data_IF_466421645448
#
_entry.id   IF_466421645448
#
_cell.length_a   1.000
_cell.length_b   1.000
_cell.length_c   1.000
_cell.angle_alpha   90.00
_cell.angle_beta   90.00
_cell.angle_gamma   90.00
#
_symmetry.space_group_name_H-M   'P 1'
#
loop_
_entity.id
_entity.type
_entity.pdbx_description
1 polymer ?
#
# COMPACT_ATOMS: atom_id res chain seq x y z
N UNK A 1 17.72 1.96 -13.70
CA UNK A 1 16.52 0.92 -12.69
C UNK A 1 17.18 0.33 -11.54
N UNK A 2 18.01 -0.30 -11.84
CA UNK A 2 18.72 -0.68 -10.67
C UNK A 2 18.07 -0.33 -9.17
N UNK A 3 18.46 1.22 -8.97
CA UNK A 3 17.87 2.31 -7.91
C UNK A 3 16.57 2.34 -7.92
N UNK A 4 15.37 2.16 -8.41
CA UNK A 4 14.11 2.07 -8.33
C UNK A 4 13.73 0.68 -7.92
N UNK A 5 14.73 -0.34 -8.07
CA UNK A 5 14.00 -1.69 -7.75
C UNK A 5 14.48 -1.77 -6.43
N UNK A 6 15.62 -1.46 -5.73
CA UNK A 6 15.74 -1.35 -5.05
C UNK A 6 15.29 -0.11 -3.38
N UNK A 7 14.65 0.71 -4.41
CA UNK A 7 13.72 1.51 -3.56
C UNK A 7 12.49 0.57 -3.46
N UNK A 8 12.09 0.22 -4.32
CA UNK A 8 10.45 -0.25 -4.38
C UNK A 8 10.75 -1.48 -3.07
N UNK A 9 11.68 -2.16 -3.54
CA UNK A 9 11.78 -3.70 -2.33
C UNK A 9 11.39 -3.44 -1.17
N UNK A 10 12.35 -2.07 -0.79
CA UNK A 10 12.16 -1.46 0.62
C UNK A 10 11.12 -1.05 0.89
N UNK A 11 9.95 -0.64 0.25
CA UNK A 11 8.93 -0.06 0.64
C UNK A 11 7.91 -1.10 0.30
N UNK A 12 7.66 -2.39 -0.68
CA UNK A 12 6.69 -2.80 -0.72
C UNK A 12 7.01 -3.99 0.33
N UNK A 13 7.53 -4.72 0.31
CA UNK A 13 8.12 -5.70 0.72
C UNK A 13 7.43 -5.23 2.41
N UNK A 14 7.76 -4.62 3.50
CA UNK A 14 7.33 -5.02 4.59
C UNK A 14 5.87 -4.09 4.93
N UNK A 15 5.50 -2.89 3.65
CA UNK A 15 4.21 -2.65 3.59
C UNK A 15 3.07 -3.78 3.87
N UNK A 16 3.23 -4.63 2.25
CA UNK A 16 2.54 -5.43 1.96
C UNK A 16 2.95 -6.92 2.74
N UNK A 17 3.99 -6.96 3.75
CA UNK A 17 4.04 -8.11 5.10
C UNK A 17 3.14 -7.62 6.01
N UNK A 18 2.88 -6.20 6.45
CA UNK A 18 2.29 -6.05 7.83
C UNK A 18 0.68 -6.22 7.03
N UNK A 19 0.20 -5.83 5.60
CA UNK A 19 -1.00 -6.11 5.61
C UNK A 19 -1.94 -7.13 5.30
N UNK A 20 -0.65 -8.38 4.38
CA UNK A 20 -1.13 -9.38 4.44
C UNK A 20 -1.05 -10.59 5.39
N UNK A 21 -0.64 -9.99 6.56
CA UNK A 21 0.10 -11.04 7.49
C UNK A 21 -0.88 -10.43 8.99
N UNK A 22 -0.58 -9.55 9.08
CA UNK A 22 -1.63 -8.78 10.21
C UNK A 22 -2.38 -8.24 10.06
N UNK A 23 -3.23 -7.39 8.84
CA UNK A 23 -4.51 -6.55 8.65
C UNK A 23 -3.62 -5.17 8.86
N UNK A 24 -2.41 -5.04 8.72
CA UNK A 24 -1.79 -4.01 9.28
C UNK A 24 -1.75 -2.38 8.23
N UNK A 25 -2.49 -1.34 7.71
CA UNK A 25 -2.24 -0.53 7.08
C UNK A 25 -1.47 0.58 7.73
N UNK A 26 -0.52 1.04 7.53
CA UNK A 26 0.61 2.17 7.39
C UNK A 26 0.13 3.50 6.54
N UNK A 27 0.19 4.58 6.99
CA UNK A 27 -0.25 5.61 5.97
C UNK A 27 1.01 6.08 5.64
N UNK A 28 1.63 5.20 4.80
CA UNK A 28 3.07 5.75 4.53
C UNK A 28 2.93 6.12 2.81
N UNK A 29 2.35 7.28 2.75
CA UNK A 29 2.49 8.21 2.15
C UNK A 29 3.99 8.67 1.97
N UNK A 30 4.39 9.56 1.05
CA UNK A 30 6.24 10.04 1.23
C UNK A 30 6.34 11.18 2.26
N UNK A 31 5.31 11.57 3.04
CA UNK A 31 5.40 12.69 4.21
C UNK A 31 5.53 12.06 5.46
N UNK A 32 5.14 10.36 5.44
CA UNK A 32 5.25 9.18 6.59
C UNK A 32 6.01 8.50 6.28
N UNK A 33 6.72 8.83 5.19
CA UNK A 33 7.95 7.82 4.87
C UNK A 33 9.06 8.30 4.43
N UNK A 34 9.98 7.91 5.76
CA UNK A 34 11.60 8.29 5.10
C UNK A 34 12.54 7.17 4.62
N UNK A 35 13.02 7.44 3.80
CA UNK A 35 13.98 6.34 3.23
C UNK A 35 15.21 6.37 3.94
N UNK A 36 16.40 5.71 4.62
CA UNK A 36 17.84 5.27 4.62
C UNK A 36 18.70 5.07 3.50
N UNK A 37 19.43 5.28 3.28
CA UNK A 37 20.45 5.81 2.16
C UNK A 37 21.87 4.83 3.07
N UNK A 38 22.69 3.93 1.84
CA UNK A 38 23.97 4.17 2.84
C UNK A 38 25.32 5.36 1.86
N UNK A 39 26.08 4.65 1.80
CA UNK A 39 27.33 6.07 2.06
C UNK A 39 27.37 6.13 0.01
N UNK A 40 26.94 4.91 -0.58
CA UNK A 40 26.69 4.52 -1.77
C UNK A 40 25.85 5.03 -2.49
N UNK A 41 24.61 5.41 -1.90
CA UNK A 41 23.48 6.27 -2.26
C UNK A 41 22.28 4.66 -2.40
N UNK A 42 22.46 4.35 -2.05
CA UNK A 42 21.92 2.84 -1.97
C UNK A 42 20.46 2.97 -1.09
N UNK A 43 19.57 2.69 -1.20
CA UNK A 43 18.39 2.82 -0.48
C UNK A 43 18.35 0.85 0.65
N UNK A 44 18.30 1.79 1.95
CA UNK A 44 18.78 0.27 2.55
C UNK A 44 17.69 0.26 3.64
N UNK A 45 16.62 1.34 3.95
CA UNK A 45 15.80 0.90 5.08
C UNK A 45 14.35 1.96 4.89
N UNK A 46 13.26 1.44 5.10
CA UNK A 46 11.64 2.49 4.77
C UNK A 46 11.90 2.72 6.45
N UNK A 47 11.85 3.86 6.99
CA UNK A 47 10.95 4.14 8.53
C UNK A 47 9.73 5.10 7.62
N UNK A 48 8.98 4.61 8.65
CA UNK A 48 7.45 5.07 8.30
C UNK A 48 6.82 5.96 9.87
N UNK A 49 6.52 6.83 10.13
CA UNK A 49 6.04 7.93 11.15
C UNK A 49 4.68 7.88 10.93
N UNK A 50 4.35 8.59 12.47
CA UNK A 50 2.59 8.80 12.12
C UNK A 50 1.51 7.79 12.20
N UNK A 51 1.17 7.01 13.64
CA UNK A 51 0.49 5.75 13.54
C UNK A 51 -0.91 5.86 13.64
N UNK A 52 -1.10 7.71 13.56
CA UNK A 52 -2.61 8.10 14.09
C UNK A 52 -3.62 7.27 13.15
N UNK A 53 -3.69 7.69 12.13
CA UNK A 53 -4.81 7.29 11.55
C UNK A 53 -4.69 5.74 10.11
N UNK A 54 -3.51 5.09 10.69
CA UNK A 54 -3.39 3.71 10.71
C UNK A 54 -4.80 2.93 10.63
N UNK A 55 -4.55 2.15 10.08
CA UNK A 55 -5.96 0.81 9.71
C UNK A 55 -5.73 -0.20 10.06
N UNK A 56 -6.73 -0.62 10.46
CA UNK A 56 -6.58 -2.05 10.84
C UNK A 56 -7.64 -2.87 10.80
N UNK A 57 -6.90 -4.88 9.72
CA UNK A 57 -8.17 -5.90 10.47
C UNK A 57 -8.11 -6.86 11.31
N UNK A 58 -8.67 -6.57 12.58
CA UNK A 58 -8.86 -7.28 13.70
C UNK A 58 -8.66 -8.64 13.30
N UNK A 59 -9.66 -9.56 12.29
CA UNK A 59 -9.32 -10.85 12.27
C UNK A 59 -8.23 -11.50 11.87
N UNK A 60 -7.09 -10.81 11.23
CA UNK A 60 -5.97 -11.28 10.87
C UNK A 60 -4.91 -10.98 11.70
N UNK A 61 -5.57 -9.94 12.33
CA UNK A 61 -4.43 -9.93 13.82
C UNK A 61 -4.68 -11.05 14.79
N UNK A 62 -5.45 -11.45 15.05
CA UNK A 62 -6.28 -12.64 16.36
C UNK A 62 -5.80 -13.50 16.11
N UNK A 63 -5.75 -13.91 14.69
CA UNK A 63 -5.20 -15.40 13.99
C UNK A 63 -4.03 -15.18 14.34
N UNK A 64 -3.46 -14.31 14.65
CA UNK A 64 -1.79 -14.50 15.21
C UNK A 64 -1.57 -14.18 16.34
N UNK A 65 -2.97 -14.60 17.14
CA UNK A 65 -2.45 -14.72 18.54
C UNK A 65 -2.67 -13.18 19.49
N UNK A 66 -3.24 -12.32 18.28
CA UNK A 66 -2.88 -10.57 18.95
C UNK A 66 -4.39 -10.22 19.23
N UNK A 67 -4.47 -9.22 20.09
CA UNK A 67 -5.40 -8.60 20.26
C UNK A 67 -5.48 -7.15 20.06
N UNK A 68 -6.69 -6.55 19.22
CA UNK A 68 -6.71 -4.95 18.76
C UNK A 68 -7.60 -5.02 19.82
N UNK A 69 -7.35 -3.96 20.66
CA UNK A 69 -8.79 -3.17 21.33
C UNK A 69 -9.11 -1.85 20.45
N UNK A 70 -10.17 -2.00 19.81
CA UNK A 70 -10.82 -0.61 18.97
C UNK A 70 -10.55 0.43 19.96
N UNK A 71 -10.25 1.77 19.35
CA UNK A 71 -9.85 3.06 19.94
C UNK A 71 -11.03 3.59 19.66
N UNK A 72 -12.37 4.08 19.94
CA UNK A 72 -13.67 4.25 20.11
C UNK A 72 -13.13 5.85 20.78
N UNK A 73 -13.47 6.96 19.83
CA UNK A 73 -13.90 8.03 20.70
C UNK A 73 -14.96 8.74 19.93
N UNK A 74 -16.23 9.90 20.47
CA UNK A 74 -16.97 10.50 19.74
C UNK A 74 -16.23 11.36 18.71
N UNK A 75 -16.95 11.41 17.19
CA UNK A 75 -16.36 11.76 16.51
C UNK A 75 -15.37 11.74 15.80
N UNK A 76 -14.59 10.79 15.93
CA UNK A 76 -13.60 9.72 15.20
C UNK A 76 -14.00 8.55 14.74
N UNK A 77 -13.41 8.63 13.45
CA UNK A 77 -14.04 7.34 12.76
C UNK A 77 -12.93 6.31 13.30
N UNK A 78 -14.05 5.02 12.97
CA UNK A 78 -12.64 3.82 13.11
C UNK A 78 -11.82 3.55 12.49
N UNK A 79 -10.72 3.29 13.12
CA UNK A 79 -9.67 2.72 12.22
C UNK A 79 -9.36 0.95 12.17
N UNK A 80 -10.34 0.44 13.01
CA UNK A 80 -10.09 -1.21 13.34
C UNK A 80 -11.25 -1.55 12.54
N UNK A 81 -11.62 -2.62 11.98
CA UNK A 81 -12.80 -2.87 11.18
C UNK A 81 -12.51 -4.66 11.20
N UNK A 82 -13.65 -5.15 11.31
CA UNK A 82 -13.36 -7.03 11.52
C UNK A 82 -14.64 -7.36 10.54
N UNK A 83 -15.52 -6.52 9.21
CA UNK A 83 -15.97 -7.48 8.89
C UNK A 83 -15.61 -7.33 7.26
N UNK A 84 -14.95 -6.08 7.22
CA UNK A 84 -14.35 -6.10 5.27
C UNK A 84 -12.87 -5.44 5.83
N UNK A 85 -12.18 -6.34 5.31
CA UNK A 85 -10.48 -6.30 4.19
C UNK A 85 -10.70 -4.62 3.63
N UNK A 86 -11.49 -4.84 2.70
CA UNK A 86 -11.37 -3.86 1.67
C UNK A 86 -10.98 -2.10 1.84
N UNK A 87 -11.46 -1.69 3.51
CA UNK A 87 -11.98 -0.64 3.96
C UNK A 87 -9.93 -0.77 3.93
N UNK A 88 -9.17 -1.62 4.36
CA UNK A 88 -7.77 -1.66 4.90
C UNK A 88 -6.85 -1.46 3.48
N UNK A 89 -7.02 -2.46 2.38
CA UNK A 89 -6.91 -2.66 1.46
C UNK A 89 -6.44 -0.91 0.70
N UNK A 90 -7.84 -0.76 0.55
CA UNK A 90 -7.56 0.50 -0.17
C UNK A 90 -7.18 1.72 0.57
N UNK A 91 -6.66 1.99 2.19
CA UNK A 91 -5.99 2.41 2.67
C UNK A 91 -4.37 2.38 2.34
N UNK A 92 -3.91 1.55 2.35
CA UNK A 92 -2.81 0.41 1.34
C UNK A 92 -2.63 0.94 0.14
N UNK A 93 -3.46 0.58 -0.56
CA UNK A 93 -3.24 1.12 -2.10
C UNK A 93 -3.51 2.77 -2.02
N UNK A 94 -4.28 3.64 -1.70
CA UNK A 94 -3.99 4.60 -1.67
C UNK A 94 -2.71 5.46 -1.08
N UNK A 95 -2.68 5.16 0.43
CA UNK A 95 -1.52 6.03 0.71
C UNK A 95 -0.34 5.53 0.14
N UNK A 96 0.30 4.14 0.33
CA UNK A 96 1.35 3.52 0.16
C UNK A 96 2.00 3.55 -1.73
N UNK A 97 0.64 2.91 -2.35
CA UNK A 97 0.76 2.60 -3.71
C UNK A 97 0.99 4.15 -4.76
N UNK A 98 -0.32 4.77 -4.41
CA UNK A 98 -0.76 5.70 -5.02
C UNK A 98 0.00 7.09 -4.44
N UNK A 99 -0.09 7.52 -3.56
CA UNK A 99 0.48 8.58 -2.82
C UNK A 99 1.77 8.42 -2.58
N UNK A 100 2.62 7.26 -2.74
CA UNK A 100 4.15 7.35 -3.09
C UNK A 100 5.09 6.74 -3.97
N UNK A 101 4.63 5.38 -4.08
CA UNK A 101 5.42 4.61 -5.40
C UNK A 101 4.89 5.09 -6.80
N UNK A 102 3.84 5.52 -7.17
CA UNK A 102 2.57 5.81 -8.18
C UNK A 102 3.85 7.39 -8.96
N UNK A 103 3.74 8.25 -7.57
CA UNK A 103 4.36 9.65 -7.85
C UNK A 103 6.31 9.46 -8.21
N UNK A 104 6.62 8.76 -7.76
CA UNK A 104 8.20 8.13 -7.85
C UNK A 104 8.41 7.71 -9.19
N UNK A 105 7.55 6.36 -9.36
CA UNK A 105 7.57 5.82 -11.04
C UNK A 105 7.38 6.54 -11.77
N UNK A 106 6.50 7.65 -11.95
CA UNK A 106 5.67 8.40 -12.91
C UNK A 106 6.81 9.52 -13.16
N UNK A 107 7.55 9.81 -11.92
CA UNK A 107 8.85 10.99 -12.09
C UNK A 107 9.57 10.37 -12.74
N UNK A 108 10.31 8.76 -12.51
CA UNK A 108 10.84 8.52 -13.41
C UNK A 108 10.81 8.39 -14.70
N UNK A 109 9.29 7.65 -14.97
CA UNK A 109 8.84 7.91 -16.42
C UNK A 109 9.31 8.96 -17.05
N UNK A 110 8.85 10.52 -16.33
CA UNK A 110 8.83 11.34 -17.51
C UNK A 110 10.30 11.62 -17.26
N UNK A 111 10.85 11.56 -16.75
CA UNK A 111 12.82 12.29 -16.95
C UNK A 111 13.57 11.54 -17.13
N UNK A 112 13.07 10.28 -17.97
CA UNK A 112 14.50 9.21 -18.28
C UNK A 112 13.27 8.43 -19.16
N UNK A 113 14.67 8.30 -20.50
CA UNK A 113 14.00 7.06 -21.65
C UNK A 113 14.47 6.08 -21.29
N UNK A 114 13.50 5.10 -21.13
CA UNK A 114 13.01 3.96 -20.86
C UNK A 114 13.39 3.01 -22.22
N UNK A 115 13.92 1.97 -22.50
CA UNK A 115 13.91 1.41 -23.92
C UNK A 115 13.37 0.01 -23.46
N UNK A 116 13.26 -0.43 -23.08
CA UNK A 116 12.44 -2.08 -22.26
C UNK A 116 11.73 -2.29 -21.36
N UNK A 117 11.98 -1.83 -19.93
CA UNK A 117 11.55 -2.09 -18.54
C UNK A 117 11.38 -0.84 -18.22
N UNK A 118 10.14 -0.68 -17.94
CA UNK A 118 9.58 1.19 -17.19
C UNK A 118 9.52 0.66 -15.47
N UNK A 119 9.70 1.96 -14.74
CA UNK A 119 9.40 1.95 -13.62
C UNK A 119 8.37 1.00 -13.35
N UNK A 120 6.93 0.88 -13.89
CA UNK A 120 5.85 0.22 -13.44
C UNK A 120 5.71 -0.84 -14.20
N UNK A 121 6.93 -1.54 -14.65
CA UNK A 121 7.58 -3.40 -15.06
C UNK A 121 7.95 -3.59 -13.55
N UNK A 122 9.04 -2.77 -13.42
CA UNK A 122 10.06 -2.86 -11.75
C UNK A 122 8.79 -3.22 -10.42
N UNK A 123 7.71 -1.94 -10.45
CA UNK A 123 6.89 -2.18 -9.49
C UNK A 123 5.83 -3.43 -9.27
N UNK A 124 5.44 -3.96 -11.05
CA UNK A 124 4.47 -5.04 -10.73
C UNK A 124 5.43 -6.36 -10.53
N UNK A 125 6.63 -6.54 -10.78
CA UNK A 125 7.67 -7.53 -10.11
C UNK A 125 7.81 -7.41 -8.71
N UNK A 126 8.52 -6.58 -8.36
CA UNK A 126 8.55 -6.27 -6.60
C UNK A 126 7.36 -6.88 -5.96
N UNK A 127 5.98 -6.75 -6.35
CA UNK A 127 4.49 -6.64 -5.34
C UNK A 127 4.96 -7.69 -5.89
N UNK A 128 4.42 -9.00 -7.10
CA UNK A 128 4.40 -10.10 -7.53
C UNK A 128 5.01 -10.89 -6.27
N UNK A 129 6.80 -10.73 -6.40
CA UNK A 129 7.86 -11.35 -5.66
C UNK A 129 7.13 -11.01 -4.16
N UNK A 130 6.84 -10.10 -3.90
CA UNK A 130 6.38 -9.71 -2.57
C UNK A 130 5.19 -10.93 -2.08
N UNK A 131 4.40 -10.90 -2.86
CA UNK A 131 2.91 -12.02 -2.82
C UNK A 131 3.60 -12.97 -2.62
N UNK A 132 4.32 -13.72 -3.46
CA UNK A 132 5.00 -15.18 -3.96
C UNK A 132 5.17 -15.12 -2.53
N UNK A 133 6.80 -14.56 -2.13
CA UNK A 133 7.49 -14.57 -0.58
C UNK A 133 6.50 -14.55 0.40
N UNK A 134 4.65 -14.20 0.64
CA UNK A 134 4.03 -14.19 1.87
C UNK A 134 3.21 -15.17 1.78
N UNK A 135 3.06 -16.01 0.50
CA UNK A 135 1.70 -17.31 0.34
C UNK A 135 1.98 -17.90 1.48
N UNK A 136 3.44 -18.67 1.73
CA UNK A 136 3.25 -19.83 2.66
C UNK A 136 3.11 -19.59 4.07
N UNK A 137 2.63 -18.23 4.64
CA UNK A 137 1.96 -17.58 5.77
C UNK A 137 0.79 -17.10 5.74
N UNK A 138 0.38 -16.65 4.65
CA UNK A 138 -1.21 -16.21 4.39
C UNK A 138 -2.25 -17.14 4.97
N UNK A 139 -3.19 -16.70 5.61
CA UNK A 139 -4.51 -17.42 5.82
C UNK A 139 -4.79 -18.55 5.15
N UNK A 140 -4.75 -18.39 3.41
CA UNK A 140 -5.30 -19.47 2.74
C UNK A 140 -5.29 -18.89 1.10
N UNK A 141 -4.92 -19.99 0.09
CA UNK A 141 -4.70 -19.81 -0.84
C UNK A 141 -5.82 -18.61 -1.61
N UNK A 142 -7.12 -18.45 -1.17
CA UNK A 142 -8.11 -17.98 -1.81
C UNK A 142 -7.35 -16.70 -1.35
N UNK A 143 -7.57 -16.15 -0.08
CA UNK A 143 -7.06 -14.53 0.38
C UNK A 143 -5.83 -14.29 -0.65
N UNK A 144 -4.93 -15.49 -0.61
CA UNK A 144 -3.66 -14.44 -1.51
C UNK A 144 -4.12 -13.80 -2.96
N UNK A 145 -5.05 -15.00 -3.22
CA UNK A 145 -5.50 -14.84 -4.85
C UNK A 145 -6.29 -13.61 -4.95
N UNK A 146 -7.12 -13.19 -4.25
CA UNK A 146 -8.13 -12.18 -4.08
C UNK A 146 -7.21 -10.77 -3.34
N UNK A 147 -6.38 -10.84 -3.00
CA UNK A 147 -5.77 -9.84 -2.30
C UNK A 147 -4.63 -9.52 -3.51
N UNK A 148 -4.11 -10.19 -4.36
CA UNK A 148 -3.59 -10.36 -5.51
C UNK A 148 -3.58 -9.65 -6.45
N UNK A 149 -4.99 -10.47 -7.00
CA UNK A 149 -6.09 -10.05 -8.07
C UNK A 149 -6.09 -8.05 -7.33
N UNK A 150 -6.90 -7.58 -6.57
CA UNK A 150 -7.03 -6.59 -6.32
C UNK A 150 -5.71 -5.73 -6.61
N UNK A 151 -4.57 -5.72 -6.05
CA UNK A 151 -3.15 -5.03 -5.95
C UNK A 151 -2.47 -4.73 -7.42
N UNK A 152 -2.65 -6.29 -8.83
CA UNK A 152 -1.85 -6.40 -9.65
C UNK A 152 -2.99 -6.41 -10.65
N UNK A 153 -4.30 -6.44 -10.49
CA UNK A 153 -5.73 -6.26 -11.59
C UNK A 153 -6.65 -5.38 -11.59
N UNK A 154 -7.13 -4.82 -10.73
CA UNK A 154 -8.40 -4.31 -10.32
C UNK A 154 -7.96 -2.64 -10.46
N UNK A 155 -8.48 -1.59 -10.61
CA UNK A 155 -8.32 -0.04 -10.57
C UNK A 155 -7.94 0.33 -8.77
N UNK A 156 -6.91 0.67 -9.13
CA UNK A 156 -6.32 1.41 -7.49
C UNK A 156 -7.76 2.30 -6.83
N UNK A 157 -7.63 1.86 -5.81
CA UNK A 157 -9.14 3.14 -5.38
C UNK A 157 -8.19 4.02 -4.45
N UNK A 158 -8.08 5.31 -4.50
CA UNK A 158 -7.90 6.32 -4.33
C UNK A 158 -8.73 7.45 -3.50
N UNK A 159 -8.26 8.53 -2.38
CA UNK A 159 -9.23 9.61 -1.80
C UNK A 159 -9.54 10.75 -2.83
N UNK A 160 -11.08 10.59 -2.58
CA UNK A 160 -11.71 11.66 -3.31
C UNK A 160 -11.07 13.31 -2.54
N UNK A 161 -10.43 14.00 -2.26
CA UNK A 161 -9.83 14.69 -1.34
C UNK A 161 -10.52 15.80 -2.01
N UNK A 162 -10.90 16.80 -3.27
CA UNK A 162 -11.58 18.00 -3.87
C UNK A 162 -13.10 17.40 -3.62
N UNK A 163 -13.71 16.36 -3.89
CA UNK A 163 -14.66 15.99 -3.70
C UNK A 163 -15.26 16.50 -2.54
N UNK A 164 -14.33 15.91 -1.58
CA UNK A 164 -14.78 15.40 0.07
C UNK A 164 -14.88 16.98 0.44
N UNK A 165 -13.93 17.82 0.37
CA UNK A 165 -13.33 19.46 0.43
C UNK A 165 -14.87 19.96 -0.20
N UNK A 166 -15.86 19.80 -1.61
CA UNK A 166 -16.53 20.31 -2.69
C UNK A 166 -17.74 20.59 -1.72
N UNK A 167 -18.35 19.05 -1.09
CA UNK A 167 -19.51 18.63 -0.24
C UNK A 167 -19.71 18.34 1.08
N UNK A 168 -18.50 19.33 1.40
CA UNK A 168 -17.99 19.22 3.01
C UNK A 168 -18.34 18.16 3.69
N UNK A 169 -18.09 16.97 2.98
CA UNK A 169 -17.90 15.15 3.66
C UNK A 169 -16.91 15.39 5.06
N UNK A 170 -17.53 14.77 6.66
CA UNK A 170 -16.33 14.70 7.40
C UNK A 170 -15.87 13.46 7.18
N UNK A 171 -15.89 12.46 5.94
CA UNK A 171 -16.19 11.06 6.03
C UNK A 171 -14.57 10.88 5.06
N UNK A 172 -13.16 10.79 5.21
CA UNK A 172 -12.17 10.59 4.31
C UNK A 172 -11.93 9.58 3.58
N UNK A 173 -13.59 8.50 3.63
CA UNK A 173 -13.11 7.23 2.47
C UNK A 173 -13.37 7.68 1.78
N UNK A 174 -14.32 8.88 0.88
CA UNK A 174 -15.23 8.96 -0.36
C UNK A 174 -13.93 8.36 -1.29
N UNK A 175 -14.05 7.65 -1.98
CA UNK A 175 -12.93 6.67 -3.02
C UNK A 175 -13.46 7.14 -4.56
N UNK A 176 -12.64 7.15 -5.42
CA UNK A 176 -12.65 6.84 -6.51
C UNK A 176 -11.47 5.64 -7.26
N UNK A 177 -11.88 5.43 -8.28
CA UNK A 177 -11.21 4.79 -8.39
C UNK A 177 -9.85 4.68 -9.98
N UNK A 178 -8.37 5.03 -9.78
CA UNK A 178 -7.74 5.04 -10.97
C UNK A 178 -7.63 3.83 -11.44
N UNK A 179 -6.92 4.00 -13.01
CA UNK A 179 -6.35 2.78 -14.03
C UNK A 179 -4.99 2.34 -12.70
N UNK A 180 -5.19 1.25 -12.64
CA UNK A 180 -4.28 0.62 -12.12
C UNK A 180 -2.90 0.37 -13.00
N UNK A 181 -1.90 1.33 -12.72
CA UNK A 181 -1.12 1.31 -13.82
C UNK A 181 0.56 0.11 -14.29
N UNK A 182 -0.05 -1.33 -13.32
CA UNK A 182 0.44 -2.11 -13.26
C UNK A 182 -0.21 -3.52 -13.73
N UNK A 183 -1.24 -3.27 -14.51
CA UNK A 183 -2.47 -4.30 -14.77
C UNK A 183 -2.13 -4.83 -15.76
N UNK A 184 -1.68 -4.35 -17.34
CA UNK A 184 -1.70 -5.09 -18.50
C UNK A 184 -0.06 -5.01 -19.09
N UNK A 185 0.89 -4.79 -18.09
CA UNK A 185 2.08 -4.86 -17.95
C UNK A 185 2.34 -6.47 -18.25
N UNK A 186 2.35 -7.16 -20.04
CA UNK A 186 3.25 -8.18 -20.01
C UNK A 186 4.64 -8.42 -20.16
#
# INVERSE_FOLDING_TARGET
MAFFRAYAAIVVRPVLAMYLLYGVAFEAHQQNSSVLFDATGRPRKLLIRDFGDGRSFAPLFQQRGHRIEPFTREGILPTTFDDDISLVRSFVIDACFVCHLHEVALCLDEHYLFAHTTPWHILREEIESAFDALRPRMLSDAFWLDERKAFLEQPWPTRSVLRMHLERYRDYRVEHELPNPVADLA
#
